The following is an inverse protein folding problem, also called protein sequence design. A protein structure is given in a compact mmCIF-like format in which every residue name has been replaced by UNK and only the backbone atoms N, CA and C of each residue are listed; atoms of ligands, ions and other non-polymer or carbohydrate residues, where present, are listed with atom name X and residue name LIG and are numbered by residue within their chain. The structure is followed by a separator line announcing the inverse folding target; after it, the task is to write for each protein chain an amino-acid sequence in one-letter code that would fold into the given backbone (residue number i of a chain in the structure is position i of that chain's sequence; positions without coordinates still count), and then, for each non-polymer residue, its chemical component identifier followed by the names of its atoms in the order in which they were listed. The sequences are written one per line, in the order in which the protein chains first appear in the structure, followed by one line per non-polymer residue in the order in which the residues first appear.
data_IF_218703880644
#
_entry.id   IF_218703880644
#
_cell.length_a   1.000
_cell.length_b   1.000
_cell.length_c   1.000
_cell.angle_alpha   90.00
_cell.angle_beta   90.00
_cell.angle_gamma   90.00
#
_symmetry.space_group_name_H-M   'P 1'
#
loop_
_entity.id
_entity.type
_entity.pdbx_description
1 polymer ?
#
# COMPACT_ATOMS: atom_id res chain seq x y z
N UNK A 1 -15.38 -81.12 -27.22
CA UNK A 1 -15.10 -81.97 -26.07
C UNK A 1 -14.33 -80.91 -25.15
N UNK A 2 -14.53 -80.96 -24.05
CA UNK A 2 -14.43 -80.42 -22.98
C UNK A 2 -12.66 -80.49 -22.06
N UNK A 3 -11.57 -79.69 -22.03
CA UNK A 3 -10.96 -80.14 -20.98
C UNK A 3 -9.60 -78.74 -21.29
N UNK A 4 -9.41 -77.87 -20.94
CA UNK A 4 -8.87 -77.78 -19.30
C UNK A 4 -7.53 -78.30 -19.39
N UNK A 5 -6.44 -76.61 -19.22
CA UNK A 5 -5.14 -76.99 -18.53
C UNK A 5 -4.80 -76.25 -17.81
N UNK A 6 -5.17 -75.69 -16.52
CA UNK A 6 -5.24 -75.66 -15.61
C UNK A 6 -3.51 -74.66 -15.74
N UNK A 7 -3.66 -73.45 -15.43
CA UNK A 7 -2.24 -72.79 -15.05
C UNK A 7 -2.62 -72.00 -13.48
N UNK A 8 -2.54 -72.79 -12.43
CA UNK A 8 -2.43 -72.19 -11.04
C UNK A 8 -2.13 -70.38 -10.95
N UNK A 9 -3.16 -70.18 -10.14
CA UNK A 9 -3.07 -69.21 -9.20
C UNK A 9 -1.55 -68.96 -8.48
N UNK A 10 -0.73 -68.44 -8.49
CA UNK A 10 0.21 -67.92 -7.24
C UNK A 10 0.76 -66.29 -7.41
N UNK A 11 0.19 -65.98 -6.28
CA UNK A 11 0.49 -64.34 -5.42
C UNK A 11 2.31 -64.16 -5.66
N UNK A 12 2.35 -62.71 -6.24
CA UNK A 12 3.29 -61.92 -5.31
C UNK A 12 2.77 -60.50 -5.58
N UNK A 13 2.28 -60.33 -4.13
CA UNK A 13 1.49 -58.45 -3.91
C UNK A 13 3.23 -58.04 -4.26
N UNK A 14 3.63 -57.02 -4.70
CA UNK A 14 4.15 -55.67 -4.79
C UNK A 14 3.36 -54.71 -5.13
N UNK A 15 3.21 -53.78 -4.04
CA UNK A 15 2.16 -52.74 -4.23
C UNK A 15 3.43 -51.84 -4.37
N UNK A 16 3.58 -51.03 -5.72
CA UNK A 16 4.49 -50.01 -5.42
C UNK A 16 3.09 -49.28 -6.64
N UNK A 17 2.72 -48.27 -5.87
CA UNK A 17 1.52 -47.23 -6.79
C UNK A 17 2.53 -47.30 -8.11
N UNK A 18 0.98 -47.52 -8.92
CA UNK A 18 1.27 -46.91 -10.05
C UNK A 18 1.61 -45.80 -10.15
N UNK A 19 2.83 -45.19 -10.89
CA UNK A 19 3.43 -43.97 -11.25
C UNK A 19 2.65 -44.09 -12.80
N UNK A 20 1.44 -43.90 -13.03
CA UNK A 20 1.04 -43.51 -14.38
C UNK A 20 1.63 -42.31 -14.45
N UNK A 21 2.51 -42.38 -15.57
CA UNK A 21 2.54 -40.99 -16.73
C UNK A 21 1.70 -41.28 -16.93
N UNK A 22 0.23 -40.55 -16.51
CA UNK A 22 -0.57 -39.41 -16.71
C UNK A 22 -0.01 -38.64 -16.87
N UNK A 23 0.94 -38.11 -18.19
CA UNK A 23 1.05 -36.89 -19.07
C UNK A 23 -0.58 -36.41 -19.63
N UNK A 24 -1.24 -36.02 -17.73
CA UNK A 24 -2.62 -35.48 -17.92
C UNK A 24 -2.10 -34.05 -18.36
N UNK A 25 -2.16 -33.57 -19.95
CA UNK A 25 -2.44 -32.54 -20.43
C UNK A 25 -3.49 -31.98 -19.08
N UNK A 26 -3.12 -31.19 -18.72
CA UNK A 26 -3.87 -29.74 -18.03
C UNK A 26 -3.97 -29.17 -18.79
N UNK A 27 -4.75 -29.02 -19.81
CA UNK A 27 -5.42 -28.13 -20.70
C UNK A 27 -6.04 -27.00 -19.53
N UNK A 28 -5.02 -26.08 -19.34
CA UNK A 28 -5.36 -24.95 -18.58
C UNK A 28 -6.14 -23.81 -19.77
N UNK A 29 -6.92 -23.93 -19.69
CA UNK A 29 -7.69 -22.90 -20.16
C UNK A 29 -7.52 -21.43 -19.82
N UNK A 30 -6.07 -21.39 -20.32
CA UNK A 30 -6.24 -19.72 -19.72
C UNK A 30 -7.17 -18.73 -20.79
N UNK A 31 -8.36 -19.18 -20.15
CA UNK A 31 -9.18 -17.79 -20.71
C UNK A 31 -8.68 -16.34 -19.91
N UNK A 32 -7.89 -15.73 -20.82
CA UNK A 32 -6.96 -14.44 -20.75
C UNK A 32 -8.37 -13.76 -20.27
N UNK A 33 -9.02 -13.64 -18.71
CA UNK A 33 -9.84 -13.62 -18.32
C UNK A 33 -8.96 -11.65 -17.46
N UNK A 34 -8.92 -10.92 -18.49
CA UNK A 34 -8.72 -9.70 -18.15
C UNK A 34 -8.18 -8.98 -16.78
N UNK A 35 -6.49 -10.11 -16.52
CA UNK A 35 -6.29 -9.34 -15.43
C UNK A 35 -6.19 -7.73 -15.57
N UNK A 36 -6.37 -7.16 -14.96
CA UNK A 36 -6.51 -5.51 -15.15
C UNK A 36 -4.83 -5.20 -14.74
N UNK A 37 -4.18 -4.61 -15.63
CA UNK A 37 -2.67 -4.55 -15.18
C UNK A 37 -2.74 -3.76 -13.87
N UNK A 38 -2.04 -4.74 -13.22
CA UNK A 38 -1.54 -4.05 -11.72
C UNK A 38 -0.97 -2.57 -11.93
N UNK A 39 -1.61 -2.22 -11.36
CA UNK A 39 -1.33 -0.39 -11.19
C UNK A 39 -0.59 0.30 -10.30
N UNK A 40 0.67 0.95 -10.29
CA UNK A 40 1.33 0.92 -9.44
C UNK A 40 1.28 2.39 -9.06
N UNK A 41 0.48 2.49 -7.81
CA UNK A 41 -0.07 3.76 -7.18
C UNK A 41 0.99 4.49 -6.66
N UNK A 42 1.11 5.39 -7.36
CA UNK A 42 2.74 6.22 -7.70
C UNK A 42 2.20 7.84 -6.56
N UNK A 43 2.81 8.10 -5.47
CA UNK A 43 2.11 9.07 -4.49
C UNK A 43 3.56 10.37 -4.96
N UNK A 44 3.42 11.42 -5.18
CA UNK A 44 4.44 12.02 -5.47
C UNK A 44 4.42 13.31 -4.22
N UNK A 45 5.21 13.15 -2.97
CA UNK A 45 5.64 14.19 -1.91
C UNK A 45 6.36 15.18 -1.90
N UNK A 46 6.11 16.29 -2.00
CA UNK A 46 6.95 17.65 -2.13
C UNK A 46 7.04 18.05 -0.21
N UNK A 47 8.04 18.40 0.18
CA UNK A 47 8.49 18.73 1.22
C UNK A 47 8.95 20.14 1.32
N UNK A 48 8.37 21.20 1.78
CA UNK A 48 9.16 22.14 2.44
C UNK A 48 8.80 23.14 1.22
N UNK A 49 8.01 23.15 0.67
CA UNK A 49 7.86 23.94 -1.10
C UNK A 49 7.33 25.46 -0.51
N UNK A 50 8.47 25.96 -1.42
CA UNK A 50 8.71 27.49 -1.45
C UNK A 50 7.73 28.52 -1.78
N UNK A 51 8.03 27.76 -2.90
CA UNK A 51 7.06 28.64 -4.64
C UNK A 51 5.96 27.82 -4.79
N UNK A 52 4.58 28.79 -5.22
CA UNK A 52 3.31 27.84 -5.33
C UNK A 52 3.43 27.57 -7.10
N UNK A 53 4.51 28.13 -7.67
CA UNK A 53 4.87 27.71 -8.84
C UNK A 53 5.66 26.20 -9.02
N UNK A 54 6.32 26.03 -7.94
CA UNK A 54 7.07 24.38 -8.58
C UNK A 54 5.79 23.49 -8.26
N UNK A 55 4.70 23.66 -7.40
CA UNK A 55 3.73 22.77 -6.82
C UNK A 55 2.84 22.89 -8.24
N UNK A 56 2.31 23.76 -8.93
CA UNK A 56 1.89 23.78 -10.39
C UNK A 56 2.52 23.26 -11.51
N UNK A 57 3.80 23.33 -11.31
CA UNK A 57 4.89 23.10 -12.22
C UNK A 57 5.00 21.26 -12.16
N UNK A 58 5.04 20.50 -10.83
CA UNK A 58 5.16 19.48 -10.27
C UNK A 58 3.31 18.57 -11.08
N UNK A 59 2.85 18.98 -10.67
CA UNK A 59 1.31 18.70 -11.15
C UNK A 59 1.30 18.85 -12.63
N UNK A 60 1.81 19.47 -13.31
CA UNK A 60 1.37 19.57 -14.53
C UNK A 60 2.83 18.37 -15.26
N UNK A 61 3.58 18.00 -14.48
CA UNK A 61 4.12 16.85 -15.28
C UNK A 61 3.48 15.97 -14.93
N UNK A 62 3.00 15.25 -13.81
CA UNK A 62 2.35 14.29 -12.91
C UNK A 62 1.09 14.20 -14.23
N UNK A 63 0.57 15.39 -14.76
CA UNK A 63 -0.66 15.07 -15.63
C UNK A 63 -0.03 14.34 -16.85
N UNK A 64 1.07 15.22 -17.50
CA UNK A 64 1.72 14.65 -18.69
C UNK A 64 1.82 12.95 -19.04
N UNK A 65 2.89 12.91 -17.37
CA UNK A 65 3.47 11.32 -17.52
C UNK A 65 1.97 10.69 -16.95
N UNK A 66 0.72 10.73 -16.76
CA UNK A 66 -0.26 10.00 -16.42
C UNK A 66 -0.55 9.69 -14.74
N UNK A 67 0.13 10.27 -14.19
CA UNK A 67 0.25 10.34 -12.53
C UNK A 67 -1.35 10.66 -12.20
N UNK A 68 -2.25 10.32 -11.69
CA UNK A 68 -2.87 10.67 -10.90
C UNK A 68 -3.35 10.30 -10.32
N UNK A 69 -2.70 9.88 -9.11
CA UNK A 69 -3.05 9.09 -8.24
C UNK A 69 -2.79 9.62 -6.97
N UNK A 70 -1.91 10.45 -6.77
CA UNK A 70 -1.74 11.60 -5.83
C UNK A 70 -0.61 12.75 -5.39
N UNK A 71 -0.90 14.03 -4.85
CA UNK A 71 0.21 14.83 -4.56
C UNK A 71 -0.08 15.20 -3.19
N UNK A 72 1.23 15.18 -2.50
CA UNK A 72 1.27 15.60 -1.21
C UNK A 72 2.37 16.50 -1.04
N UNK A 73 1.87 17.41 -0.26
CA UNK A 73 2.70 18.63 0.44
C UNK A 73 2.65 18.17 1.84
N UNK A 74 3.73 18.30 2.44
CA UNK A 74 4.64 18.48 3.45
C UNK A 74 5.06 19.10 3.94
N UNK A 75 4.85 19.74 4.82
CA UNK A 75 5.03 21.66 5.67
C UNK A 75 5.48 22.68 4.40
N UNK A 76 4.16 22.65 3.64
CA UNK A 76 4.68 23.93 2.40
C UNK A 76 4.97 25.49 3.15
N UNK A 77 5.84 26.17 2.76
CA UNK A 77 5.94 27.46 3.42
C UNK A 77 4.69 28.40 3.57
N UNK A 78 3.88 28.36 2.43
CA UNK A 78 2.47 28.83 2.37
C UNK A 78 1.24 27.58 2.32
N UNK A 79 0.78 27.35 3.27
CA UNK A 79 -0.56 26.68 3.35
C UNK A 79 -1.63 26.56 2.56
N UNK A 80 -2.04 27.46 1.71
CA UNK A 80 -3.01 28.11 1.03
C UNK A 80 -2.17 28.01 -0.68
N UNK A 81 -1.12 27.55 -0.63
CA UNK A 81 -0.28 27.23 -1.86
C UNK A 81 -1.67 26.57 -3.12
N UNK A 82 -2.37 25.86 -2.99
CA UNK A 82 -3.21 25.14 -3.65
C UNK A 82 -3.99 26.18 -4.53
N UNK A 83 -4.96 27.17 -3.51
CA UNK A 83 -5.21 28.04 -3.80
C UNK A 83 -4.59 29.47 -4.89
N UNK A 84 -3.48 29.29 -5.02
CA UNK A 84 -3.07 30.86 -5.34
C UNK A 84 -3.24 30.96 -6.98
N UNK A 85 -3.44 32.02 -7.54
CA UNK A 85 -3.20 32.03 -9.43
C UNK A 85 -2.05 31.55 -9.84
N UNK A 86 -1.20 31.80 -9.20
CA UNK A 86 0.30 31.51 -9.74
C UNK A 86 0.44 29.95 -10.00
N UNK A 87 -0.07 29.37 -8.60
CA UNK A 87 -0.16 27.65 -8.82
C UNK A 87 -1.38 26.73 -9.78
N UNK A 88 -2.45 27.79 -9.48
CA UNK A 88 -3.24 27.45 -11.22
C UNK A 88 -2.50 27.54 -12.19
N UNK A 89 -2.23 28.93 -12.64
CA UNK A 89 -1.59 29.28 -13.85
C UNK A 89 -0.48 27.93 -14.47
N UNK A 90 0.77 28.23 -13.20
CA UNK A 90 1.47 26.60 -13.42
C UNK A 90 0.78 25.64 -14.08
N UNK A 91 0.07 24.80 -13.09
CA UNK A 91 -0.57 23.73 -13.29
C UNK A 91 -1.02 23.72 -14.98
N UNK A 92 -1.39 24.99 -15.64
CA UNK A 92 -1.59 24.86 -16.62
C UNK A 92 -2.52 23.47 -17.40
N UNK A 93 -3.65 23.54 -17.13
CA UNK A 93 -4.46 22.02 -17.13
C UNK A 93 -4.53 20.95 -16.30
N UNK A 94 -3.52 20.87 -15.22
CA UNK A 94 -3.29 19.97 -14.18
C UNK A 94 -4.45 20.53 -12.89
N UNK A 95 -5.01 20.86 -12.99
CA UNK A 95 -6.36 21.62 -12.02
C UNK A 95 -6.76 20.00 -11.32
N UNK A 96 -7.07 19.28 -11.77
CA UNK A 96 -7.64 17.85 -11.01
C UNK A 96 -6.69 17.49 -10.05
N UNK A 97 -5.26 17.48 -10.56
CA UNK A 97 -4.54 16.71 -9.73
C UNK A 97 -4.59 17.70 -8.84
N UNK A 98 -4.22 19.58 -8.62
CA UNK A 98 -4.09 20.15 -7.35
C UNK A 98 -5.37 20.28 -6.92
N UNK A 99 -6.67 19.04 -7.17
CA UNK A 99 -8.17 18.95 -6.37
C UNK A 99 -7.90 17.98 -5.42
N UNK A 100 -7.29 17.08 -5.59
CA UNK A 100 -7.26 15.79 -4.77
C UNK A 100 -5.60 15.82 -4.32
N UNK A 101 -4.98 17.37 -4.17
CA UNK A 101 -3.77 17.19 -3.57
C UNK A 101 -3.91 17.55 -1.84
N UNK A 102 -3.45 16.49 -1.05
CA UNK A 102 -2.63 16.41 -0.33
C UNK A 102 -1.87 17.27 0.74
N UNK A 103 -2.33 18.27 1.91
CA UNK A 103 -1.25 19.41 2.55
C UNK A 103 -0.76 18.89 3.89
N UNK A 104 0.09 18.72 4.55
CA UNK A 104 -0.28 17.73 5.64
C UNK A 104 0.96 19.20 6.11
N UNK A 105 0.15 19.35 7.85
CA UNK A 105 1.37 20.56 8.16
C UNK A 105 1.45 19.69 9.68
N UNK A 106 2.86 19.54 9.45
CA UNK A 106 3.28 18.62 10.66
C UNK A 106 2.43 17.52 11.35
N UNK A 107 3.60 16.57 11.74
CA UNK A 107 3.05 15.76 12.73
C UNK A 107 2.93 16.38 14.45
N UNK A 108 1.74 16.36 15.08
CA UNK A 108 1.66 16.65 16.39
C UNK A 108 2.28 15.87 16.85
N UNK A 109 3.42 15.59 17.76
CA UNK A 109 4.47 14.68 18.30
C UNK A 109 3.85 14.88 19.96
N UNK A 110 2.46 14.46 20.10
CA UNK A 110 1.15 14.15 20.78
C UNK A 110 2.07 13.23 22.03
N UNK A 111 3.46 13.12 21.90
CA UNK A 111 4.37 12.85 22.91
C UNK A 111 4.16 13.30 24.50
N UNK A 112 2.99 12.77 25.13
CA UNK A 112 2.51 13.19 26.42
C UNK A 112 3.25 12.38 27.08
N UNK A 113 4.01 13.03 27.59
CA UNK A 113 5.17 12.20 28.81
C UNK A 113 4.70 12.90 30.08
N UNK A 114 3.42 12.10 30.47
CA UNK A 114 2.95 12.16 31.84
C UNK A 114 3.49 11.07 32.48
N UNK A 115 4.69 10.91 32.87
CA UNK A 115 5.48 10.11 33.84
C UNK A 115 6.25 11.38 35.06
N UNK A 116 4.67 11.94 35.75
CA UNK A 116 4.63 12.40 36.69
C UNK A 116 5.30 11.38 37.92
N UNK A 117 6.10 10.78 38.69
CA UNK A 117 6.55 9.66 39.18
C UNK A 117 6.52 10.60 40.65
N UNK A 118 6.58 10.03 41.55
CA UNK A 118 6.63 10.55 43.22
C UNK A 118 6.66 11.47 43.91
N UNK A 119 6.15 11.99 44.72
CA UNK A 119 6.13 10.79 46.17
C UNK A 119 5.02 11.22 47.36
N UNK A 120 4.57 10.57 47.77
CA UNK A 120 3.45 10.74 49.07
C UNK A 120 3.99 10.82 50.15
N UNK A 121 4.76 11.38 50.55
CA UNK A 121 4.68 11.12 52.44
C UNK A 121 5.48 12.34 52.83
N UNK A 122 4.65 12.72 53.81
CA UNK A 122 4.93 13.39 54.69
C UNK A 122 3.65 13.48 55.70
N UNK A 123 3.83 12.36 56.50
CA UNK A 123 3.23 12.41 58.25
C UNK A 123 3.87 13.32 58.47
N UNK A 124 3.14 14.47 59.31
CA UNK A 124 3.97 15.36 60.72
C UNK A 124 2.81 15.84 61.38
N UNK A 125 2.38 15.50 61.87
CA UNK A 125 1.66 15.66 63.25
C UNK A 125 1.94 17.43 64.03
N UNK A 126 1.04 17.88 63.87
CA UNK A 126 1.27 19.37 65.08
C UNK A 126 -0.18 20.09 65.16
N UNK A 127 -0.54 19.50 66.75
CA UNK A 127 -1.06 20.17 67.89
C UNK A 127 -0.57 21.35 68.20
N UNK A 128 -1.88 22.47 68.39
CA UNK A 128 -1.70 23.43 69.51
C UNK A 128 -2.60 24.28 69.28
N UNK A 129 -3.16 24.24 70.35
CA UNK A 129 -4.41 25.35 71.23
C UNK A 129 -3.69 26.93 70.93
#
# INVERSE_FOLDING_TARGET
NINSNDNDSNSNDNDNGNIADTNTNINININTDVVPPFRVETKFVLLETKHPGNVGAAARSMKTMGFTDGLVLVRPSDERVLGRKKCKEAASGALDVLRDAFVVVGVDDDTSDDASNSNSNSTSTSTST
#
